data_IF_445236869285
#
_entry.id   IF_445236869285
#
_cell.length_a   1.000
_cell.length_b   1.000
_cell.length_c   1.000
_cell.angle_alpha   90.00
_cell.angle_beta   90.00
_cell.angle_gamma   90.00
#
_symmetry.space_group_name_H-M   'P 1'
#
loop_
_entity.id
_entity.type
_entity.pdbx_description
1 polymer ?
#
# COMPACT_ATOMS: atom_id res chain seq x y z
N UNK A 1 -14.83 -19.32 44.26
CA UNK A 1 -14.80 -17.64 44.05
C UNK A 1 -13.89 -17.92 42.62
N UNK A 2 -14.07 -17.64 41.52
CA UNK A 2 -13.14 -17.67 40.13
C UNK A 2 -12.57 -16.64 39.80
N UNK A 3 -11.23 -16.34 39.91
CA UNK A 3 -10.56 -15.21 38.83
C UNK A 3 -9.26 -16.08 38.28
N UNK A 4 -9.85 -16.10 37.34
CA UNK A 4 -8.82 -16.66 35.89
C UNK A 4 -8.66 -15.61 35.53
N UNK A 5 -6.99 -14.82 35.82
CA UNK A 5 -6.16 -13.74 34.89
C UNK A 5 -6.27 -14.25 33.61
N UNK A 6 -7.33 -12.92 33.14
CA UNK A 6 -6.83 -12.44 31.92
C UNK A 6 -5.68 -12.58 31.22
N UNK A 7 -4.95 -13.43 30.78
CA UNK A 7 -3.79 -12.73 29.63
C UNK A 7 -4.13 -12.39 28.52
N UNK A 8 -3.93 -10.65 28.56
CA UNK A 8 -4.46 -9.86 27.42
C UNK A 8 -3.48 -10.12 26.61
N UNK A 9 -3.47 -10.80 25.49
CA UNK A 9 -2.66 -10.90 24.27
C UNK A 9 -2.67 -9.31 23.73
N UNK A 10 -1.59 -8.77 23.83
CA UNK A 10 -1.68 -7.42 23.29
C UNK A 10 -1.86 -7.85 21.46
N UNK A 11 -2.83 -7.91 21.31
CA UNK A 11 -3.43 -7.52 19.46
C UNK A 11 -2.61 -6.22 19.54
N UNK A 12 -1.40 -6.22 18.75
CA UNK A 12 -0.91 -4.47 18.71
C UNK A 12 -2.05 -4.13 17.43
N UNK A 13 -2.49 -3.48 17.27
CA UNK A 13 -3.21 -2.53 16.13
C UNK A 13 -2.60 -2.06 15.35
N UNK A 14 -2.76 -2.09 13.85
CA UNK A 14 -1.80 -1.86 12.85
C UNK A 14 -2.00 -2.25 11.35
N UNK A 15 -1.29 -2.28 10.57
CA UNK A 15 -0.69 -3.07 9.54
C UNK A 15 -0.60 -4.56 9.17
N UNK A 16 -1.38 -5.49 8.79
CA UNK A 16 -1.56 -6.68 9.07
C UNK A 16 -1.76 -7.55 7.45
N UNK A 17 -0.96 -8.75 7.33
CA UNK A 17 -1.39 -8.98 6.23
C UNK A 17 -1.04 -8.43 4.87
N UNK A 18 0.03 -7.71 4.63
CA UNK A 18 0.36 -7.17 3.39
C UNK A 18 1.03 -7.78 2.67
N UNK A 19 0.88 -8.04 1.46
CA UNK A 19 0.57 -8.91 0.45
C UNK A 19 0.98 -7.97 -0.81
N UNK A 20 2.01 -7.88 -1.97
CA UNK A 20 2.24 -6.76 -3.00
C UNK A 20 2.31 -8.44 -4.03
N UNK A 21 1.85 -7.56 -5.10
CA UNK A 21 1.69 -8.46 -6.55
C UNK A 21 1.63 -7.47 -7.63
N UNK A 22 2.55 -7.61 -9.02
CA UNK A 22 2.23 -7.65 -9.78
C UNK A 22 1.54 -8.07 -11.15
N UNK A 23 0.64 -7.88 -11.88
CA UNK A 23 0.04 -8.21 -12.97
C UNK A 23 -0.13 -7.54 -14.03
N UNK A 24 0.00 -7.88 -15.12
CA UNK A 24 0.91 -9.15 -15.08
C UNK A 24 2.38 -9.52 -14.41
N UNK A 25 3.06 -10.00 -14.39
CA UNK A 25 4.06 -10.81 -13.09
C UNK A 25 5.28 -10.33 -14.78
N UNK A 26 5.29 -10.23 -16.06
CA UNK A 26 5.93 -9.73 -16.67
C UNK A 26 5.70 -9.07 -18.02
N UNK A 27 5.86 -7.77 -18.19
CA UNK A 27 4.92 -6.98 -19.29
C UNK A 27 5.95 -6.35 -20.22
N UNK A 28 5.55 -6.39 -21.64
CA UNK A 28 6.53 -5.83 -22.50
C UNK A 28 6.73 -4.60 -22.56
N UNK A 29 7.70 -3.56 -23.18
CA UNK A 29 7.78 -2.16 -22.56
C UNK A 29 7.05 -1.28 -23.53
N UNK A 30 6.32 -0.49 -23.18
CA UNK A 30 5.01 0.59 -23.39
C UNK A 30 3.99 -0.09 -22.63
N UNK A 31 3.27 -1.56 -22.19
CA UNK A 31 2.77 -2.40 -21.94
C UNK A 31 2.01 -1.67 -20.93
N UNK A 32 1.26 -1.96 -20.17
CA UNK A 32 0.58 -1.96 -18.30
C UNK A 32 1.14 -2.26 -17.71
N UNK A 33 1.66 -2.70 -16.42
CA UNK A 33 1.18 -3.82 -15.43
C UNK A 33 0.54 -2.77 -14.35
N UNK A 34 -0.43 -3.70 -13.46
CA UNK A 34 -0.86 -3.18 -12.27
C UNK A 34 -0.27 -3.86 -10.85
N UNK A 35 0.20 -2.79 -10.27
CA UNK A 35 0.77 -3.10 -8.90
C UNK A 35 -0.61 -2.94 -7.63
N UNK A 36 -0.69 -4.24 -7.23
CA UNK A 36 -1.08 -4.40 -5.92
C UNK A 36 -1.10 -4.26 -4.40
N UNK A 37 -1.30 -3.63 -3.64
CA UNK A 37 -0.94 -3.88 -2.65
C UNK A 37 -2.64 -4.01 -1.73
N UNK A 38 -2.57 -5.33 -1.23
CA UNK A 38 -3.00 -6.08 -0.09
C UNK A 38 -2.94 -5.79 1.41
N UNK A 39 -3.51 -5.33 2.09
CA UNK A 39 -3.38 -5.15 3.71
C UNK A 39 -4.59 -4.99 4.25
N UNK A 40 -4.51 -4.99 5.69
CA UNK A 40 -5.60 -5.07 6.73
C UNK A 40 -4.92 -3.98 7.72
N UNK A 41 -5.49 -3.25 8.10
CA UNK A 41 -5.75 -2.51 8.86
C UNK A 41 -6.39 -2.65 10.14
N UNK A 42 -5.95 -3.04 11.14
CA UNK A 42 -6.84 -3.59 12.47
C UNK A 42 -7.41 -2.24 13.43
N UNK A 43 -8.48 -1.88 12.86
CA UNK A 43 -8.76 -0.28 13.66
C UNK A 43 -7.97 0.53 13.09
N UNK A 44 -6.34 0.61 12.72
CA UNK A 44 -5.49 1.72 12.78
C UNK A 44 -6.12 2.55 11.15
N UNK A 45 -5.71 3.82 11.29
CA UNK A 45 -5.39 4.67 10.33
C UNK A 45 -4.65 4.36 9.09
N UNK A 46 -4.49 4.18 7.47
CA UNK A 46 -3.58 3.82 7.24
C UNK A 46 -2.80 5.35 6.85
N UNK A 47 -1.11 5.38 6.99
CA UNK A 47 -0.40 6.35 6.90
C UNK A 47 0.13 6.88 5.35
N UNK A 48 0.01 5.91 4.84
CA UNK A 48 0.47 6.27 3.18
C UNK A 48 1.15 4.89 2.36
N UNK A 49 0.59 4.44 1.53
CA UNK A 49 1.43 3.59 0.25
C UNK A 49 2.31 4.59 -0.28
N UNK A 50 3.51 4.04 -0.33
CA UNK A 50 4.17 4.52 -1.72
C UNK A 50 4.91 3.56 -2.77
N UNK A 51 5.07 3.84 -4.05
CA UNK A 51 6.25 2.78 -4.75
C UNK A 51 7.03 3.42 -5.46
N UNK A 52 8.24 2.54 -5.01
CA UNK A 52 9.33 2.82 -5.51
C UNK A 52 10.21 2.15 -7.07
N UNK A 53 11.30 2.38 -7.37
CA UNK A 53 12.00 2.03 -8.46
C UNK A 53 13.37 2.33 -7.95
N UNK A 54 14.39 1.00 -7.48
CA UNK A 54 15.09 1.80 -6.83
C UNK A 54 14.72 2.51 -5.50
N UNK A 55 15.96 3.39 -5.50
CA UNK A 55 15.26 4.73 -4.31
C UNK A 55 14.40 5.55 -4.86
N UNK A 56 13.91 5.82 -6.16
CA UNK A 56 13.15 6.77 -6.21
C UNK A 56 11.81 6.36 -6.41
N UNK A 57 10.84 7.45 -5.69
CA UNK A 57 9.40 7.46 -5.42
C UNK A 57 8.50 7.57 -6.78
N UNK A 58 7.81 7.13 -7.49
CA UNK A 58 7.32 7.23 -8.46
C UNK A 58 5.75 7.47 -8.17
N UNK A 59 5.13 6.88 -7.23
CA UNK A 59 3.65 7.43 -6.38
C UNK A 59 3.60 7.12 -5.18
N UNK A 60 2.65 7.71 -5.12
CA UNK A 60 2.44 7.88 -3.23
C UNK A 60 0.61 8.17 -3.30
N UNK A 61 0.43 6.63 -2.38
CA UNK A 61 -1.39 7.48 -1.80
C UNK A 61 -1.36 8.02 -0.38
N UNK A 62 -1.58 8.81 -0.05
CA UNK A 62 -1.86 9.21 1.50
C UNK A 62 -3.41 10.11 1.50
N UNK A 63 -4.05 9.02 2.28
CA UNK A 63 -5.53 8.84 2.63
C UNK A 63 -5.46 11.06 3.20
N UNK A 64 -4.77 10.99 4.37
CA UNK A 64 -5.30 12.27 4.80
C UNK A 64 -4.81 13.64 3.91
N UNK A 65 -3.97 13.52 2.86
CA UNK A 65 -3.58 14.71 2.05
C UNK A 65 -4.27 15.38 0.47
N UNK A 66 -4.54 16.10 0.63
CA UNK A 66 -5.51 16.56 -0.73
C UNK A 66 -4.47 16.84 -1.82
N UNK A 67 -4.40 16.56 -3.28
CA UNK A 67 -4.87 15.50 -3.09
C UNK A 67 -4.02 14.53 -2.64
N UNK A 68 -5.06 13.29 -2.23
CA UNK A 68 -4.77 11.83 -1.81
C UNK A 68 -3.67 11.26 -2.79
N UNK A 69 -3.52 11.06 -3.91
CA UNK A 69 -2.90 10.55 -4.61
C UNK A 69 -1.58 11.71 -5.72
N UNK A 70 -0.40 11.37 -5.30
CA UNK A 70 0.76 12.41 -5.70
C UNK A 70 1.46 10.80 -6.77
N UNK A 71 1.90 11.38 -7.54
CA UNK A 71 2.54 11.21 -8.78
C UNK A 71 4.21 11.78 -9.02
N UNK A 72 5.66 11.16 -9.06
CA UNK A 72 6.50 11.58 -9.01
C UNK A 72 6.84 10.99 -10.27
N UNK A 73 6.96 11.81 -11.10
CA UNK A 73 7.70 11.66 -12.80
C UNK A 73 8.87 10.92 -12.31
N UNK A 74 9.11 9.63 -13.56
CA UNK A 74 10.12 8.32 -13.45
C UNK A 74 10.21 8.34 -14.97
N UNK A 75 11.78 8.20 -15.38
CA UNK A 75 12.04 8.39 -16.75
C UNK A 75 11.52 6.50 -17.34
N UNK A 76 10.45 7.05 -18.27
CA UNK A 76 10.32 5.09 -18.70
C UNK A 76 8.78 5.00 -18.18
N UNK A 77 8.49 5.26 -16.77
CA UNK A 77 7.10 4.72 -16.29
C UNK A 77 6.35 5.92 -16.09
N UNK A 78 5.12 5.25 -16.96
CA UNK A 78 4.08 6.47 -17.03
C UNK A 78 2.88 5.68 -15.49
N UNK A 79 2.45 6.63 -14.94
CA UNK A 79 1.42 6.07 -13.68
C UNK A 79 -0.08 6.54 -14.12
N UNK A 80 -1.08 5.88 -14.54
CA UNK A 80 -2.46 6.18 -14.13
C UNK A 80 -3.01 6.28 -12.93
N UNK A 81 -2.96 7.76 -12.59
CA UNK A 81 -3.57 8.25 -11.62
C UNK A 81 -5.17 8.04 -11.27
N UNK A 82 -6.02 7.02 -12.46
CA UNK A 82 -7.48 7.05 -12.24
C UNK A 82 -7.30 5.46 -11.62
N UNK A 83 -6.63 4.46 -11.16
CA UNK A 83 -6.98 2.83 -10.97
C UNK A 83 -6.98 3.52 -9.16
N UNK A 84 -7.01 4.60 -8.68
CA UNK A 84 -6.72 4.65 -7.07
C UNK A 84 -7.63 4.55 -6.19
N UNK A 85 -9.31 4.27 -7.19
CA UNK A 85 -10.12 4.20 -6.41
C UNK A 85 -10.57 2.46 -5.99
#
# INVERSE_FOLDING_TARGET
>A
MTSRGKETSVTGTGLRNLSLSIKPPWVRRGQEAQLHCQYEMEGAPLYSVKWYRGTLEFYRYSPFENPPAKIFPFTGIKVDGSLSL
#
